data_IF_067187602186
#
_entry.id   IF_067187602186
#
_cell.length_a   1.000
_cell.length_b   1.000
_cell.length_c   1.000
_cell.angle_alpha   90.00
_cell.angle_beta   90.00
_cell.angle_gamma   90.00
#
_symmetry.space_group_name_H-M   'P 1'
#
loop_
_entity.id
_entity.type
_entity.pdbx_description
1 polymer ?
#
# COMPACT_ATOMS: atom_id res chain seq x y z
N UNK A 1 -6.25 -16.51 -25.52
CA UNK A 1 -5.88 -18.24 -26.32
C UNK A 1 -4.28 -18.43 -26.14
N UNK A 2 -3.55 -17.51 -25.81
CA UNK A 2 -2.19 -18.04 -25.78
C UNK A 2 -1.41 -18.33 -26.69
N UNK A 3 -2.07 -17.88 -28.19
CA UNK A 3 -1.48 -17.40 -29.43
C UNK A 3 -0.90 -16.50 -29.58
N UNK A 4 0.42 -16.25 -30.47
CA UNK A 4 0.83 -15.31 -30.95
C UNK A 4 -0.13 -14.43 -31.92
N UNK A 5 -0.93 -15.08 -32.42
CA UNK A 5 -2.25 -14.71 -32.81
C UNK A 5 -3.24 -13.52 -32.47
N UNK A 6 -3.61 -14.06 -31.20
CA UNK A 6 -4.64 -13.64 -30.06
C UNK A 6 -3.49 -12.48 -29.26
N UNK A 7 -2.71 -12.20 -29.44
CA UNK A 7 -1.75 -11.19 -29.03
C UNK A 7 -1.45 -10.08 -29.77
N UNK A 8 -2.77 -8.74 -29.03
CA UNK A 8 -2.71 -7.50 -29.86
C UNK A 8 -1.61 -6.51 -28.86
N UNK A 9 -0.58 -5.87 -29.41
CA UNK A 9 -0.46 -4.60 -28.94
C UNK A 9 -1.94 -3.47 -28.50
N UNK A 10 -1.39 -3.43 -26.77
CA UNK A 10 -2.96 -2.44 -26.91
C UNK A 10 -2.73 -0.54 -26.50
N UNK A 11 -1.62 -0.58 -26.87
CA UNK A 11 -1.14 1.25 -27.21
C UNK A 11 0.46 1.23 -27.02
N UNK A 12 0.93 2.61 -27.74
CA UNK A 12 2.06 3.29 -27.76
C UNK A 12 2.16 4.25 -26.09
N UNK A 13 2.56 4.07 -25.28
CA UNK A 13 2.65 4.57 -23.73
C UNK A 13 3.69 6.01 -24.27
N UNK A 14 4.75 5.70 -24.79
CA UNK A 14 5.95 6.66 -24.60
C UNK A 14 6.16 6.68 -26.03
N UNK A 15 5.84 7.62 -26.91
CA UNK A 15 5.65 8.13 -28.36
C UNK A 15 6.89 8.13 -28.68
N UNK A 16 7.39 7.07 -30.51
CA UNK A 16 8.73 7.52 -30.55
C UNK A 16 9.57 6.10 -30.74
N UNK A 17 10.92 6.55 -30.23
CA UNK A 17 11.71 5.18 -30.30
C UNK A 17 12.53 4.96 -27.97
N UNK A 18 11.26 5.50 -27.53
CA UNK A 18 11.35 5.64 -26.18
C UNK A 18 10.37 4.35 -25.56
N UNK A 19 11.19 3.23 -24.47
CA UNK A 19 10.57 2.64 -24.08
C UNK A 19 9.61 2.99 -23.25
N UNK A 20 8.14 2.67 -22.92
CA UNK A 20 7.60 3.06 -21.51
C UNK A 20 7.85 1.64 -20.76
N UNK A 21 8.04 0.86 -20.52
CA UNK A 21 8.51 -0.39 -19.52
C UNK A 21 7.42 -0.35 -18.91
N UNK A 22 6.31 -0.83 -19.01
CA UNK A 22 5.06 -1.16 -18.60
C UNK A 22 5.07 -1.95 -17.12
N UNK A 23 4.72 -2.02 -16.21
CA UNK A 23 4.90 -3.17 -15.06
C UNK A 23 3.43 -2.63 -14.88
N UNK A 24 2.43 -3.93 -14.48
CA UNK A 24 1.59 -4.15 -13.46
C UNK A 24 1.64 -4.17 -12.33
N UNK A 25 0.65 -3.49 -11.85
CA UNK A 25 0.56 -3.25 -10.14
C UNK A 25 -0.87 -3.85 -9.43
N UNK A 26 -1.77 -3.93 -10.51
CA UNK A 26 -2.78 -4.35 -9.56
C UNK A 26 -3.91 -5.06 -10.78
N UNK A 27 -4.43 -5.90 -10.67
CA UNK A 27 -5.49 -6.27 -11.04
C UNK A 27 -6.88 -5.72 -10.61
N UNK A 28 -7.92 -5.27 -11.26
CA UNK A 28 -9.10 -4.16 -10.90
C UNK A 28 -10.45 -5.22 -11.89
N UNK A 29 -11.34 -4.92 -11.32
CA UNK A 29 -12.45 -5.80 -11.94
C UNK A 29 -12.85 -5.54 -13.14
N UNK A 30 -12.26 -4.75 -13.67
CA UNK A 30 -12.15 -4.16 -15.12
C UNK A 30 -11.16 -4.48 -16.23
N UNK A 31 -9.74 -4.23 -15.34
CA UNK A 31 -8.63 -4.13 -15.82
C UNK A 31 -7.99 -4.55 -15.09
N UNK A 32 -6.53 -3.95 -15.30
CA UNK A 32 -5.24 -3.93 -14.87
C UNK A 32 -4.69 -2.36 -14.64
N UNK A 33 -4.29 -2.07 -13.40
CA UNK A 33 -3.65 -1.10 -13.14
C UNK A 33 -2.32 -1.19 -13.50
N UNK A 34 -1.25 -0.29 -14.39
CA UNK A 34 0.14 -0.47 -14.62
C UNK A 34 0.46 1.21 -14.39
N UNK A 35 2.00 0.65 -14.17
CA UNK A 35 3.31 1.81 -14.26
C UNK A 35 3.76 1.57 -15.34
N UNK A 36 3.66 2.85 -15.68
CA UNK A 36 4.61 2.85 -16.75
C UNK A 36 5.32 4.59 -17.25
N UNK A 37 6.43 4.51 -17.65
CA UNK A 37 7.42 6.18 -17.74
C UNK A 37 7.44 6.15 -19.47
N UNK A 38 7.27 7.75 -19.15
CA UNK A 38 7.45 8.52 -20.15
C UNK A 38 8.77 9.49 -20.37
N UNK A 39 9.23 10.36 -21.50
CA UNK A 39 10.56 11.15 -21.03
C UNK A 39 9.75 12.61 -20.24
N UNK A 40 8.54 12.92 -20.32
CA UNK A 40 7.94 14.06 -19.83
C UNK A 40 7.39 13.72 -18.41
N UNK A 41 7.11 12.49 -18.08
CA UNK A 41 5.70 12.71 -16.92
C UNK A 41 7.17 11.47 -15.93
N UNK A 42 7.80 11.24 -16.07
CA UNK A 42 8.30 9.84 -15.12
C UNK A 42 7.44 8.81 -15.27
N UNK A 43 7.09 8.04 -13.99
CA UNK A 43 7.31 6.75 -13.59
C UNK A 43 5.45 7.46 -13.32
N UNK A 44 4.30 6.95 -13.99
CA UNK A 44 3.15 7.37 -13.81
C UNK A 44 2.35 6.32 -13.78
N UNK A 45 1.07 6.24 -12.95
CA UNK A 45 -0.06 5.43 -13.37
C UNK A 45 -1.19 5.81 -14.40
N UNK A 46 -1.45 4.34 -15.23
CA UNK A 46 -1.93 4.16 -16.25
C UNK A 46 -2.93 3.04 -16.10
N UNK A 47 -4.53 2.88 -16.98
CA UNK A 47 -4.99 1.43 -16.71
C UNK A 47 -5.33 1.21 -18.04
N UNK A 48 -5.44 0.05 -17.95
CA UNK A 48 -5.30 -0.82 -19.63
C UNK A 48 -6.69 -1.86 -19.25
N UNK A 49 -7.60 -2.03 -20.24
CA UNK A 49 -8.63 -2.79 -20.49
C UNK A 49 -8.61 -3.10 -21.78
N UNK A 50 -10.04 -3.81 -21.69
CA UNK A 50 -10.25 -4.34 -23.50
C UNK A 50 -10.32 -3.17 -24.37
N UNK A 51 -11.05 -2.19 -23.78
CA UNK A 51 -10.77 -0.94 -24.70
C UNK A 51 -9.55 -0.16 -25.48
N UNK A 52 -8.76 -0.34 -24.00
CA UNK A 52 -7.06 0.16 -24.34
C UNK A 52 -6.44 0.87 -22.85
N UNK A 53 -5.51 1.66 -23.25
CA UNK A 53 -4.49 2.27 -21.89
C UNK A 53 -5.03 3.42 -21.44
N UNK A 54 -5.72 4.00 -20.43
CA UNK A 54 -5.59 5.49 -19.94
C UNK A 54 -4.93 5.77 -19.24
N UNK A 55 -4.31 6.95 -19.72
CA UNK A 55 -3.53 7.76 -18.43
C UNK A 55 -4.12 8.52 -17.55
N UNK A 56 -3.67 7.96 -16.48
CA UNK A 56 -4.86 8.19 -14.77
C UNK A 56 -4.01 9.62 -14.25
N UNK A 57 -2.90 10.30 -14.72
CA UNK A 57 -2.65 11.77 -14.48
C UNK A 57 -0.91 11.60 -14.60
N UNK A 58 0.13 13.04 -14.68
CA UNK A 58 0.75 13.23 -14.47
C UNK A 58 1.04 13.58 -12.21
N UNK A 59 0.73 12.61 -11.75
CA UNK A 59 0.81 12.92 -10.26
C UNK A 59 2.07 13.79 -9.70
N UNK A 60 2.80 13.05 -10.35
CA UNK A 60 4.36 14.00 -9.77
C UNK A 60 4.53 14.88 -11.26
N UNK A 61 4.39 16.45 -11.17
CA UNK A 61 4.64 17.13 -12.35
C UNK A 61 5.96 16.77 -12.70
N UNK A 62 6.40 16.58 -14.16
CA UNK A 62 7.31 16.66 -14.63
C UNK A 62 8.42 15.15 -14.67
N UNK A 63 9.50 15.24 -15.26
CA UNK A 63 10.36 14.23 -15.70
C UNK A 63 10.01 12.50 -14.63
N UNK A 64 10.24 13.75 -13.26
CA UNK A 64 10.80 12.68 -12.30
C UNK A 64 9.78 11.09 -11.78
N UNK A 65 8.37 11.57 -12.11
CA UNK A 65 7.25 10.58 -11.81
C UNK A 65 7.21 10.50 -10.56
N UNK A 66 5.83 9.77 -10.07
CA UNK A 66 5.46 9.99 -8.75
C UNK A 66 5.46 8.24 -8.40
N UNK A 67 6.49 7.51 -9.40
CA UNK A 67 6.98 6.10 -8.17
C UNK A 67 6.02 5.14 -7.62
N UNK A 68 4.73 5.27 -8.08
CA UNK A 68 4.06 4.05 -7.73
C UNK A 68 4.17 2.56 -7.24
N UNK A 69 3.84 2.35 -5.98
CA UNK A 69 4.24 0.84 -5.15
C UNK A 69 3.11 0.50 -4.83
N UNK A 70 2.50 -0.88 -5.23
CA UNK A 70 1.31 -1.34 -4.83
C UNK A 70 1.29 -2.00 -3.44
N UNK A 71 0.11 -1.50 -2.87
CA UNK A 71 -0.12 -2.27 -1.24
C UNK A 71 -0.76 -3.15 -1.56
N UNK A 72 -1.95 -3.05 -1.72
CA UNK A 72 -3.48 -3.60 -1.38
C UNK A 72 -4.20 -3.67 -2.33
N UNK A 73 -5.14 -4.57 -2.51
CA UNK A 73 -6.45 -4.10 -3.36
C UNK A 73 -7.63 -5.03 -2.67
N UNK A 74 -8.51 -3.87 -2.15
CA UNK A 74 -9.60 -3.73 -1.45
C UNK A 74 -10.86 -3.35 -2.21
N UNK A 75 -11.91 -3.49 -1.75
CA UNK A 75 -13.38 -3.21 -2.56
C UNK A 75 -12.85 -2.76 -3.84
N UNK A 76 -12.40 -3.50 -4.94
CA UNK A 76 -12.54 -3.28 -6.36
C UNK A 76 -11.92 -2.18 -6.77
N UNK A 77 -10.59 -1.56 -5.63
CA UNK A 77 -9.71 -0.70 -5.86
C UNK A 77 -7.98 -0.96 -5.30
N UNK A 78 -7.41 -0.43 -5.91
CA UNK A 78 -5.68 -0.53 -5.41
C UNK A 78 -5.16 0.82 -4.29
N UNK A 79 -4.61 0.29 -3.47
CA UNK A 79 -4.19 0.82 -2.51
C UNK A 79 -2.72 0.91 -3.11
N UNK A 80 -2.42 2.34 -2.96
CA UNK A 80 -0.51 2.70 -3.43
C UNK A 80 -0.02 3.60 -2.66
N UNK A 81 1.32 3.34 -2.32
CA UNK A 81 1.95 4.49 -1.95
C UNK A 81 2.41 5.24 -2.75
N UNK A 82 2.52 6.58 -3.03
CA UNK A 82 2.53 7.53 -4.30
C UNK A 82 3.03 9.00 -3.67
N UNK A 83 4.55 9.25 -4.41
CA UNK A 83 4.86 10.81 -3.99
C UNK A 83 4.41 11.56 -5.21
N UNK A 84 3.81 12.79 -4.87
CA UNK A 84 3.08 13.95 -5.92
C UNK A 84 4.10 15.31 -5.54
N UNK A 85 4.87 14.55 -5.07
CA UNK A 85 6.33 15.56 -5.21
C UNK A 85 5.96 17.21 -4.32
N UNK A 86 4.64 16.95 -3.28
CA UNK A 86 4.25 17.67 -2.72
C UNK A 86 4.51 17.33 -0.93
N UNK A 87 3.44 16.41 -0.70
CA UNK A 87 3.80 16.03 0.74
C UNK A 87 4.49 14.34 0.66
N UNK A 88 5.49 14.07 -0.20
CA UNK A 88 6.21 12.98 -0.14
C UNK A 88 5.39 11.58 -0.35
N UNK A 89 6.17 10.21 -0.15
CA UNK A 89 4.97 9.36 -0.37
C UNK A 89 4.33 8.78 0.79
N UNK A 90 2.84 8.64 -0.33
CA UNK A 90 1.85 8.97 0.95
C UNK A 90 0.86 7.89 0.49
N UNK A 91 -0.47 7.41 1.45
CA UNK A 91 -1.05 6.01 1.09
C UNK A 91 -2.34 6.69 -0.02
N UNK A 92 -2.45 6.59 -1.71
CA UNK A 92 -3.33 6.52 -2.43
C UNK A 92 -4.18 5.74 -2.75
N UNK A 93 -5.51 5.94 -3.55
CA UNK A 93 -6.11 5.23 -3.95
C UNK A 93 -6.50 5.11 -5.66
N UNK A 94 -6.50 3.76 -6.04
CA UNK A 94 -7.20 4.01 -7.02
C UNK A 94 -8.01 3.02 -7.93
N UNK A 95 -9.51 3.46 -8.60
CA UNK A 95 -10.40 2.28 -8.80
C UNK A 95 -10.21 2.31 -10.68
N UNK A 96 -8.70 2.81 -10.89
CA UNK A 96 -8.15 2.64 -12.49
C UNK A 96 -9.05 4.11 -13.54
N UNK A 97 -9.65 4.97 -12.53
CA UNK A 97 -9.75 5.92 -13.55
C UNK A 97 -9.21 7.31 -13.06
N UNK A 98 -9.21 8.15 -13.58
CA UNK A 98 -8.33 9.77 -13.66
C UNK A 98 -9.04 10.44 -11.98
N UNK A 99 -10.15 10.40 -12.11
CA UNK A 99 -11.04 10.86 -10.84
C UNK A 99 -11.32 10.21 -9.69
N UNK A 100 -10.86 8.83 -9.51
CA UNK A 100 -10.94 7.62 -8.87
C UNK A 100 -9.35 7.40 -8.47
N UNK A 101 -8.35 8.17 -9.10
CA UNK A 101 -6.96 7.97 -8.14
C UNK A 101 -6.91 9.52 -7.51
N UNK A 102 -6.73 9.04 -6.05
CA UNK A 102 -6.72 10.19 -5.24
C UNK A 102 -5.95 10.01 -3.35
N UNK A 103 -5.36 10.82 -3.23
CA UNK A 103 -5.09 10.60 -2.04
C UNK A 103 -5.95 10.86 -0.64
N UNK A 104 -5.80 8.73 -0.36
CA UNK A 104 -6.15 8.61 0.90
C UNK A 104 -6.07 9.15 2.25
N UNK A 105 -4.92 9.34 2.23
CA UNK A 105 -4.53 10.16 3.23
C UNK A 105 -2.98 10.13 3.15
N UNK A 106 -3.17 11.31 3.67
CA UNK A 106 -1.60 12.28 4.90
C UNK A 106 -1.37 11.69 6.10
N UNK A 107 -0.52 11.14 5.78
CA UNK A 107 0.01 10.40 7.59
C UNK A 107 1.35 11.18 7.87
N UNK A 108 2.03 12.06 7.12
CA UNK A 108 2.82 12.45 7.95
C UNK A 108 3.28 14.42 6.80
N UNK A 109 2.29 15.10 7.86
CA UNK A 109 2.00 16.57 6.78
C UNK A 109 3.61 17.09 6.23
N UNK A 110 4.78 17.18 7.39
CA UNK A 110 5.76 17.59 6.82
C UNK A 110 6.87 16.34 6.37
N UNK A 111 6.77 15.42 5.96
CA UNK A 111 7.55 14.57 5.03
C UNK A 111 6.40 13.71 4.64
N UNK A 112 7.43 12.53 4.25
CA UNK A 112 6.67 11.54 3.42
C UNK A 112 6.45 10.15 4.24
N UNK A 113 6.05 8.98 4.17
CA UNK A 113 5.50 7.79 4.88
C UNK A 113 6.10 6.85 4.53
N UNK A 114 6.68 5.17 4.75
CA UNK A 114 7.07 3.91 4.52
C UNK A 114 5.42 3.23 4.83
N UNK A 115 5.47 2.40 3.47
CA UNK A 115 4.66 1.51 3.66
C UNK A 115 4.85 -0.15 3.63
N UNK A 116 4.17 -1.00 4.97
CA UNK A 116 4.37 -2.11 4.65
C UNK A 116 3.01 -2.92 4.90
N UNK A 117 2.46 -3.33 3.63
CA UNK A 117 1.03 -4.59 3.81
C UNK A 117 0.64 -5.27 4.61
N UNK A 118 -0.09 -5.17 5.79
CA UNK A 118 -0.21 -6.57 7.01
C UNK A 118 -0.90 -7.51 6.21
N UNK A 119 -1.74 -7.26 5.54
CA UNK A 119 -2.81 -8.73 4.74
C UNK A 119 -4.43 -7.74 4.09
N UNK A 120 -5.35 -8.41 3.64
CA UNK A 120 -6.09 -8.01 3.05
C UNK A 120 -7.31 -9.55 4.53
N UNK A 121 -8.33 -8.86 5.22
CA UNK A 121 -9.32 -9.79 5.86
C UNK A 121 -10.63 -9.15 5.94
N UNK A 122 -11.82 -9.38 5.28
CA UNK A 122 -13.21 -9.18 5.93
C UNK A 122 -13.24 -8.14 5.03
N UNK A 123 -13.26 -7.68 3.99
CA UNK A 123 -12.55 -6.59 3.61
C UNK A 123 -11.95 -5.03 3.38
N UNK A 124 -10.98 -4.94 4.30
CA UNK A 124 -10.71 -4.32 4.87
C UNK A 124 -8.69 -4.86 4.48
N UNK A 125 -8.44 -3.58 4.09
CA UNK A 125 -6.67 -3.96 3.41
C UNK A 125 -6.17 -3.74 5.25
N UNK A 126 -5.53 -3.83 6.38
CA UNK A 126 -4.45 -3.69 7.34
C UNK A 126 -2.64 -3.46 6.74
N UNK A 127 -2.36 -2.19 7.11
CA UNK A 127 -0.55 -1.05 6.66
C UNK A 127 -0.71 -0.85 7.66
N UNK A 128 0.93 -1.32 7.89
CA UNK A 128 2.37 -0.39 9.05
C UNK A 128 2.47 0.80 7.67
N UNK A 129 2.58 1.54 8.31
CA UNK A 129 2.84 3.32 8.10
C UNK A 129 3.99 3.43 9.22
N UNK A 130 5.18 4.01 8.38
CA UNK A 130 6.21 4.39 9.15
C UNK A 130 6.24 6.19 8.68
N UNK A 131 6.12 7.01 9.76
CA UNK A 131 6.13 8.04 9.06
C UNK A 131 7.97 8.75 9.57
N UNK A 132 8.31 9.89 7.92
CA UNK A 132 10.02 10.44 8.37
C UNK A 132 10.06 11.48 9.05
N UNK A 133 8.89 12.22 9.69
CA UNK A 133 9.70 13.00 10.62
C UNK A 133 9.26 12.95 12.14
N UNK A 134 8.31 11.78 12.42
CA UNK A 134 7.89 11.55 14.00
C UNK A 134 8.80 10.26 14.14
N UNK A 135 8.84 9.45 13.13
CA UNK A 135 9.32 8.31 12.97
C UNK A 135 8.29 7.12 13.56
N UNK A 136 7.10 7.77 13.70
CA UNK A 136 6.16 6.93 14.30
C UNK A 136 5.49 5.96 13.40
N UNK A 137 5.53 4.15 13.96
CA UNK A 137 4.55 3.33 13.33
C UNK A 137 2.99 3.00 13.67
N UNK A 138 2.61 3.89 12.45
CA UNK A 138 0.48 4.12 12.46
C UNK A 138 0.26 2.56 12.38
N UNK A 139 -0.46 1.55 12.73
CA UNK A 139 -1.13 0.71 12.04
C UNK A 139 -2.48 1.05 11.84
N UNK A 140 -2.95 0.69 10.66
CA UNK A 140 -4.21 1.17 10.18
C UNK A 140 -4.94 0.09 9.21
N UNK A 141 -6.41 0.51 9.30
CA UNK A 141 -6.97 -0.60 8.65
C UNK A 141 -8.28 0.64 7.36
N UNK A 142 -8.15 -0.02 6.37
CA UNK A 142 -8.93 0.37 5.48
C UNK A 142 -9.65 -0.20 4.43
N UNK A 143 -10.91 0.36 3.95
CA UNK A 143 -11.94 0.22 2.80
C UNK A 143 -11.47 0.43 1.22
N UNK A 144 -10.36 0.99 1.72
CA UNK A 144 -10.19 1.84 0.45
C UNK A 144 -11.18 2.93 -0.01
N UNK A 145 -11.50 3.34 1.03
CA UNK A 145 -12.47 4.72 1.45
C UNK A 145 -11.70 6.04 2.23
N UNK A 146 -11.89 7.56 2.24
CA UNK A 146 -11.17 7.79 3.42
C UNK A 146 -11.67 7.65 4.87
N UNK A 147 -13.10 7.61 4.57
CA UNK A 147 -13.91 7.56 5.40
C UNK A 147 -13.51 5.76 6.41
N UNK A 148 -13.57 5.22 5.79
CA UNK A 148 -12.93 3.67 5.90
C UNK A 148 -11.68 3.53 6.83
N UNK A 149 -10.90 4.60 6.25
CA UNK A 149 -9.36 4.65 6.80
C UNK A 149 -9.30 5.02 8.27
N UNK A 150 -9.09 4.02 9.05
CA UNK A 150 -9.22 4.08 10.47
C UNK A 150 -7.41 3.73 10.93
N UNK A 151 -6.79 4.70 12.07
CA UNK A 151 -6.22 3.98 12.30
C UNK A 151 -6.48 3.41 14.13
N UNK A 152 -5.68 2.13 14.01
CA UNK A 152 -6.23 1.41 15.00
C UNK A 152 -5.10 1.15 16.45
N UNK A 153 -3.86 1.26 15.94
CA UNK A 153 -2.95 1.33 16.91
C UNK A 153 -1.80 2.09 16.71
N UNK A 154 -1.21 2.98 17.57
CA UNK A 154 0.36 4.08 17.00
C UNK A 154 1.23 3.52 17.83
N UNK A 155 2.60 3.25 17.99
CA UNK A 155 3.30 3.37 17.97
C UNK A 155 4.84 4.16 18.47
N UNK A 156 5.53 4.62 19.40
CA UNK A 156 6.32 5.69 19.45
C UNK A 156 7.41 5.00 19.14
N UNK A 157 8.53 5.26 18.39
CA UNK A 157 9.46 4.45 17.76
C UNK A 157 10.81 4.59 18.03
N UNK A 158 11.21 5.03 19.51
CA UNK A 158 12.62 5.13 20.38
C UNK A 158 12.81 3.62 20.53
N UNK A 159 11.93 2.66 20.77
CA UNK A 159 12.21 1.38 20.88
C UNK A 159 11.41 0.56 19.81
N UNK A 160 10.99 0.86 18.78
CA UNK A 160 10.04 -0.04 17.32
C UNK A 160 11.14 -1.13 17.06
N UNK A 161 10.98 -1.77 16.74
CA UNK A 161 12.20 -2.40 15.52
C UNK A 161 11.31 -3.03 14.11
N UNK A 162 10.08 -3.15 14.05
CA UNK A 162 9.32 -3.64 12.47
C UNK A 162 7.98 -3.80 13.14
N UNK A 163 6.96 -4.27 12.33
CA UNK A 163 5.86 -4.61 12.48
C UNK A 163 6.02 -6.14 11.21
N UNK A 164 5.14 -7.08 11.42
CA UNK A 164 5.20 -8.09 10.18
C UNK A 164 4.00 -8.66 10.48
N UNK A 165 3.22 -9.00 9.41
CA UNK A 165 1.92 -10.38 9.31
C UNK A 165 2.24 -10.94 9.92
N UNK A 166 1.16 -11.69 10.29
CA UNK A 166 1.01 -13.53 11.38
C UNK A 166 -0.11 -13.75 10.31
N UNK A 167 -1.27 -13.19 10.35
CA UNK A 167 -2.50 -13.92 9.54
C UNK A 167 -3.92 -13.82 10.34
N UNK A 168 -4.70 -14.83 9.83
CA UNK A 168 -6.06 -14.96 10.48
C UNK A 168 -6.11 -15.18 12.13
N UNK A 169 -6.70 -15.01 13.26
CA UNK A 169 -7.22 -15.71 14.04
C UNK A 169 -8.49 -15.65 15.00
N UNK A 170 -9.31 -16.34 15.10
CA UNK A 170 -10.16 -16.57 15.60
C UNK A 170 -11.22 -15.10 15.34
N UNK A 171 -11.40 -15.52 13.65
CA UNK A 171 -12.11 -14.33 12.78
C UNK A 171 -11.27 -12.78 12.99
N UNK A 172 -10.07 -12.34 13.62
CA UNK A 172 -9.20 -10.98 13.34
C UNK A 172 -8.51 -11.03 12.62
N UNK A 173 -7.58 -10.30 12.31
CA UNK A 173 -6.55 -9.92 11.89
C UNK A 173 -5.37 -10.08 12.43
N UNK A 174 -4.15 -10.53 12.60
CA UNK A 174 -3.04 -10.13 13.58
C UNK A 174 -1.57 -9.97 12.87
N UNK A 175 -0.92 -8.88 13.61
CA UNK A 175 0.02 -9.05 13.14
C UNK A 175 0.89 -8.63 14.53
N UNK A 176 2.62 -8.81 14.56
CA UNK A 176 3.59 -8.69 15.40
C UNK A 176 4.03 -7.26 15.29
N UNK A 177 3.71 -6.55 16.51
CA UNK A 177 5.24 -5.67 16.55
C UNK A 177 6.26 -5.61 17.51
N UNK A 178 7.32 -5.68 16.87
CA UNK A 178 8.63 -5.52 17.49
C UNK A 178 9.25 -4.39 18.17
N UNK A 179 9.53 -4.51 19.67
CA UNK A 179 9.74 -3.13 20.26
C UNK A 179 11.02 -3.92 21.28
N UNK A 180 12.35 -2.57 21.12
CA UNK A 180 13.53 -2.81 21.84
C UNK A 180 13.48 -3.51 22.86
N UNK A 181 12.39 -3.32 23.99
CA UNK A 181 11.63 -3.58 25.30
C UNK A 181 11.46 -5.15 25.28
N UNK A 182 10.39 -5.68 24.98
CA UNK A 182 9.21 -7.02 25.02
C UNK A 182 9.53 -7.80 23.74
N UNK A 183 10.33 -7.40 22.70
CA UNK A 183 10.84 -8.60 21.33
C UNK A 183 9.22 -8.67 20.97
N UNK A 184 8.73 -9.34 20.01
CA UNK A 184 8.43 -9.47 19.10
C UNK A 184 6.77 -9.70 19.83
N UNK A 185 5.82 -8.62 20.02
CA UNK A 185 4.22 -8.75 20.80
C UNK A 185 3.09 -9.61 19.68
N UNK A 186 2.49 -10.00 19.38
CA UNK A 186 1.27 -10.45 18.87
C UNK A 186 -0.14 -9.28 19.04
N UNK A 187 -0.50 -8.83 17.94
CA UNK A 187 -2.12 -8.33 18.16
C UNK A 187 -2.29 -8.85 17.23
N UNK A 188 -4.16 -8.55 17.48
CA UNK A 188 -4.99 -8.83 16.70
C UNK A 188 -5.93 -7.31 16.84
N UNK A 189 -6.70 -7.87 15.59
CA UNK A 189 -7.76 -6.59 15.40
C UNK A 189 -8.85 -7.40 14.95
N UNK A 190 -10.25 -6.94 14.92
CA UNK A 190 -11.32 -6.75 14.17
C UNK A 190 -11.55 -5.33 13.30
N UNK A 191 -10.92 -4.90 12.88
CA UNK A 191 -10.71 -4.04 12.24
C UNK A 191 -11.24 -2.10 12.41
N UNK A 192 -10.72 -2.24 13.94
CA UNK A 192 -11.27 -1.32 14.70
C UNK A 192 -10.47 -0.52 15.73
N UNK A 193 -10.60 0.59 16.58
CA UNK A 193 -9.40 1.12 17.07
C UNK A 193 -9.73 0.01 18.55
N UNK A 194 -11.38 0.24 19.14
CA UNK A 194 -11.79 -0.48 20.32
C UNK A 194 -11.49 -2.16 20.61
N UNK A 195 -11.35 -2.75 18.94
CA UNK A 195 -11.34 -4.42 19.13
C UNK A 195 -9.57 -4.39 18.39
N UNK A 196 -8.82 -3.74 18.98
CA UNK A 196 -7.29 -3.98 18.57
C UNK A 196 -6.34 -3.98 20.11
N UNK A 197 -6.23 -5.41 20.31
CA UNK A 197 -5.77 -5.63 21.80
C UNK A 197 -4.17 -7.12 21.16
N UNK A 198 -3.45 -6.28 21.75
CA UNK A 198 -2.49 -7.68 22.19
C UNK A 198 -3.09 -8.44 23.03
N UNK A 199 -2.89 -9.83 21.59
CA UNK A 199 -3.08 -10.93 21.93
C UNK A 199 -2.61 -11.69 22.98
N UNK A 200 -1.61 -11.71 23.20
CA UNK A 200 -1.12 -12.29 24.85
C UNK A 200 0.89 -11.93 24.74
N UNK A 201 1.27 -11.00 25.91
CA UNK A 201 1.82 -10.93 26.39
C UNK A 201 2.85 -12.25 26.47
N UNK A 202 3.63 -12.81 25.70
CA UNK A 202 4.31 -14.30 25.42
C UNK A 202 5.38 -14.25 25.97
N UNK A 203 6.27 -13.17 26.53
CA UNK A 203 7.37 -12.92 27.07
C UNK A 203 7.44 -11.59 27.96
N UNK A 204 7.20 -10.95 29.52
CA UNK A 204 7.68 -9.96 30.27
C UNK A 204 9.29 -9.44 30.39
N UNK A 205 10.07 -9.15 29.35
CA UNK A 205 11.45 -8.57 29.45
C UNK A 205 12.18 -8.66 28.39
N UNK A 206 13.23 -9.13 28.35
CA UNK A 206 14.21 -9.45 27.31
C UNK A 206 14.36 -10.50 26.28
N UNK A 207 13.15 -11.48 26.45
CA UNK A 207 13.04 -12.64 25.33
C UNK A 207 12.47 -12.42 23.94
N UNK A 208 13.11 -12.82 22.94
CA UNK A 208 12.47 -12.94 21.43
C UNK A 208 11.49 -13.65 21.23
N UNK A 209 10.69 -13.37 20.72
CA UNK A 209 9.68 -14.63 20.38
C UNK A 209 9.24 -14.53 18.86
N UNK A 210 10.35 -14.46 18.27
CA UNK A 210 10.31 -14.95 17.26
C UNK A 210 9.32 -16.60 16.43
N UNK A 211 8.50 -16.44 15.75
CA UNK A 211 8.17 -18.04 15.49
C UNK A 211 9.31 -18.48 14.15
N UNK A 212 10.20 -19.18 14.19
CA UNK A 212 10.53 -19.73 13.36
C UNK A 212 9.80 -20.67 12.75
N UNK A 213 9.27 -20.03 11.47
CA UNK A 213 8.14 -21.04 10.71
C UNK A 213 8.73 -22.58 10.57
N UNK A 214 8.47 -23.65 10.53
CA UNK A 214 8.87 -24.66 10.45
C UNK A 214 7.86 -25.97 9.09
#
# INVERSE_FOLDING_TARGET
DGTAAGTTRLADIATGAASSSPVPLAALPTGMLLRATTPTTGDELYFGDSNGVTFLGDLRAGPIGSNPYPLATVGGKALLALDDGVVGQELWVSDGTPTGTVLLRDSDPNGGSYFAPLGVHQGLAYLAILTTTTAESVIVATDGTALGTTILVSFSSTAERGVYPFGELGGKWCFGVIDATSGAEPWCSDGTPQGTTRFLDLCPGTCNSLPVAS
#
